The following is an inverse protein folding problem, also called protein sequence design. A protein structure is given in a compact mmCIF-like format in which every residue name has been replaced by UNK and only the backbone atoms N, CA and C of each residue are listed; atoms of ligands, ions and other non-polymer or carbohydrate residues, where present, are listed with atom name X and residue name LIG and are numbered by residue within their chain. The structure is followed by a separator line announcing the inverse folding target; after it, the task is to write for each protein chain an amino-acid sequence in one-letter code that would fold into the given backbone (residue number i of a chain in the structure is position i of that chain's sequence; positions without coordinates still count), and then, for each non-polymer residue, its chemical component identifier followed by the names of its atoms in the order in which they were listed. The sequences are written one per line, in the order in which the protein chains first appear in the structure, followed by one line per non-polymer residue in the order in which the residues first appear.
data_IF_822039920378
#
_entry.id   IF_822039920378
#
_cell.length_a   1.000
_cell.length_b   1.000
_cell.length_c   1.000
_cell.angle_alpha   90.00
_cell.angle_beta   90.00
_cell.angle_gamma   90.00
#
_symmetry.space_group_name_H-M   'P 1'
#
loop_
_entity.id
_entity.type
_entity.pdbx_description
1 polymer ?
#
# COMPACT_ATOMS: atom_id res chain seq x y z
N UNK A 1 6.86 9.18 -17.54
CA UNK A 1 6.38 8.02 -16.95
C UNK A 1 7.06 7.19 -16.15
N UNK A 2 6.78 6.99 -15.45
CA UNK A 2 7.14 5.71 -14.09
C UNK A 2 6.74 4.79 -14.33
N UNK A 3 7.98 3.40 -14.81
CA UNK A 3 7.44 2.38 -14.85
C UNK A 3 7.37 1.93 -13.54
N UNK A 4 6.09 1.47 -13.06
CA UNK A 4 5.86 0.42 -11.66
C UNK A 4 6.34 -0.90 -11.59
N UNK A 5 7.64 -1.10 -11.33
CA UNK A 5 7.70 -2.56 -10.91
C UNK A 5 7.04 -3.88 -10.90
N UNK A 6 7.01 -4.92 -11.70
CA UNK A 6 5.98 -5.73 -11.29
C UNK A 6 6.77 -6.30 -10.15
N UNK A 7 5.82 -6.24 -9.26
CA UNK A 7 6.04 -7.12 -7.96
C UNK A 7 5.66 -8.37 -7.95
N UNK A 8 6.29 -9.86 -7.33
CA UNK A 8 5.55 -10.77 -6.91
C UNK A 8 5.69 -11.61 -6.00
N UNK A 9 4.64 -12.07 -5.00
CA UNK A 9 4.96 -12.52 -3.77
C UNK A 9 4.59 -13.85 -4.02
N UNK A 10 5.03 -14.69 -3.12
CA UNK A 10 4.86 -16.34 -3.02
C UNK A 10 3.96 -16.72 -2.18
N UNK A 11 2.87 -17.69 -1.78
CA UNK A 11 2.63 -18.09 -0.74
C UNK A 11 2.40 -19.45 -1.08
N UNK A 12 2.95 -19.91 -0.05
CA UNK A 12 3.42 -21.65 0.29
C UNK A 12 2.16 -21.88 1.03
N UNK A 13 0.48 -22.70 0.06
CA UNK A 13 -0.16 -23.86 0.09
C UNK A 13 0.35 -25.36 0.76
N UNK A 14 -0.48 -25.99 1.76
CA UNK A 14 0.00 -26.78 2.31
C UNK A 14 -1.10 -27.90 2.23
N UNK A 15 -1.15 -28.85 2.18
CA UNK A 15 -2.87 -29.80 2.19
C UNK A 15 -2.32 -31.62 2.58
N UNK A 16 -3.17 -32.08 3.52
CA UNK A 16 -3.18 -33.12 3.43
C UNK A 16 -4.22 -34.01 3.43
N UNK A 17 -3.57 -35.47 2.78
CA UNK A 17 -5.12 -36.55 2.98
C UNK A 17 -4.59 -37.48 3.73
N UNK A 18 -5.44 -38.44 4.38
CA UNK A 18 -4.95 -39.77 4.78
C UNK A 18 -6.07 -40.48 4.32
N UNK A 19 -5.29 -41.42 3.60
CA UNK A 19 -6.37 -42.35 3.13
C UNK A 19 -5.69 -44.12 3.18
N UNK A 20 -7.02 -45.44 3.00
CA UNK A 20 -6.84 -46.31 3.65
C UNK A 20 -6.58 -47.02 1.79
N UNK A 21 -5.44 -47.80 1.66
CA UNK A 21 -5.12 -48.40 0.26
C UNK A 21 -5.10 -50.03 0.46
N UNK A 22 -6.42 -50.94 -0.11
CA UNK A 22 -6.33 -52.03 0.22
C UNK A 22 -5.01 -52.91 -0.67
N UNK A 23 -4.92 -54.15 0.33
CA UNK A 23 -3.65 -54.99 -0.61
C UNK A 23 -3.83 -55.10 -2.10
N UNK A 24 -2.84 -55.08 -2.73
CA UNK A 24 -2.69 -55.28 -4.35
C UNK A 24 -3.73 -53.76 -4.89
N UNK A 25 -4.03 -52.89 -4.10
CA UNK A 25 -4.78 -51.99 -5.61
C UNK A 25 -3.90 -50.26 -5.56
N UNK A 26 -4.58 -49.92 -6.16
CA UNK A 26 -3.85 -48.39 -6.43
C UNK A 26 -4.85 -47.33 -5.73
N UNK A 27 -4.87 -46.51 -5.94
CA UNK A 27 -6.05 -45.41 -5.37
C UNK A 27 -5.53 -43.75 -6.02
N UNK A 28 -6.13 -42.88 -7.10
CA UNK A 28 -5.76 -41.95 -7.71
C UNK A 28 -5.93 -40.71 -7.01
N UNK A 29 -4.86 -40.29 -6.67
CA UNK A 29 -5.03 -39.07 -6.14
C UNK A 29 -4.92 -37.32 -6.53
N UNK A 30 -5.68 -36.69 -6.95
CA UNK A 30 -5.96 -35.31 -7.63
C UNK A 30 -5.67 -34.16 -6.55
N UNK A 31 -4.76 -32.98 -6.96
CA UNK A 31 -5.25 -32.19 -6.27
C UNK A 31 -5.53 -31.17 -7.49
N UNK A 32 -7.09 -30.52 -6.78
CA UNK A 32 -7.51 -28.87 -7.72
C UNK A 32 -6.56 -27.90 -7.09
N UNK A 33 -6.50 -26.35 -8.23
CA UNK A 33 -5.81 -25.42 -7.70
C UNK A 33 -6.57 -24.81 -8.79
N UNK A 34 -6.43 -23.31 -8.41
CA UNK A 34 -7.42 -22.22 -9.36
C UNK A 34 -6.63 -21.11 -9.57
N UNK A 35 -6.44 -21.31 -10.52
CA UNK A 35 -5.73 -19.57 -11.18
C UNK A 35 -6.67 -18.95 -11.64
N UNK A 36 -6.51 -17.32 -10.84
CA UNK A 36 -7.23 -16.08 -11.46
C UNK A 36 -6.65 -15.41 -12.20
N UNK A 37 -6.62 -14.51 -13.10
CA UNK A 37 -6.41 -13.16 -13.50
C UNK A 37 -7.21 -12.15 -13.03
N UNK A 38 -7.50 -10.90 -12.56
CA UNK A 38 -8.34 -9.97 -12.61
C UNK A 38 -7.33 -8.64 -13.10
N UNK A 39 -8.23 -7.69 -13.51
CA UNK A 39 -7.77 -6.63 -14.71
C UNK A 39 -8.84 -5.61 -14.26
N UNK A 40 -8.10 -4.27 -13.54
CA UNK A 40 -9.30 -3.36 -13.74
C UNK A 40 -8.38 -1.86 -13.63
N UNK A 41 -8.84 -1.43 -14.09
CA UNK A 41 -8.91 0.89 -14.07
C UNK A 41 -8.90 1.17 -12.56
N UNK A 42 -7.78 1.35 -11.88
CA UNK A 42 -7.70 2.09 -10.66
C UNK A 42 -7.37 3.55 -10.89
N UNK A 43 -8.18 4.40 -9.38
CA UNK A 43 -7.94 5.93 -9.44
C UNK A 43 -7.76 5.57 -8.01
N UNK A 44 -6.68 6.52 -7.64
CA UNK A 44 -6.61 7.34 -6.38
C UNK A 44 -6.11 8.27 -6.36
N UNK A 45 -6.80 9.24 -4.75
CA UNK A 45 -6.12 10.66 -5.17
C UNK A 45 -4.99 10.13 -4.18
N UNK A 46 -4.17 11.28 -4.00
CA UNK A 46 -2.96 11.38 -3.70
C UNK A 46 -3.01 12.85 -3.13
N UNK A 47 -2.98 12.86 -1.42
CA UNK A 47 -2.31 14.62 -1.26
C UNK A 47 -1.04 15.23 -1.09
N UNK A 48 -1.21 15.95 -1.92
CA UNK A 48 0.23 16.90 -2.22
C UNK A 48 0.46 17.78 -0.72
N UNK A 49 1.66 17.43 -0.18
CA UNK A 49 2.24 18.11 0.51
C UNK A 49 3.73 19.28 -0.01
N UNK A 50 3.96 20.82 0.40
CA UNK A 50 4.59 21.28 -0.16
C UNK A 50 4.86 22.24 0.75
N UNK A 51 6.53 22.91 0.49
CA UNK A 51 7.02 24.49 1.39
C UNK A 51 7.04 25.50 0.80
N UNK A 52 6.09 26.36 1.35
CA UNK A 52 6.13 27.48 1.09
C UNK A 52 7.02 28.09 1.71
N UNK A 53 8.20 29.33 1.11
CA UNK A 53 9.05 30.41 1.59
C UNK A 53 8.53 31.55 1.22
N UNK A 54 8.30 32.65 2.55
CA UNK A 54 8.35 33.68 2.19
C UNK A 54 9.27 34.47 2.48
N UNK A 55 10.02 35.81 1.68
CA UNK A 55 10.98 35.86 2.01
C UNK A 55 11.02 37.62 1.65
N UNK A 56 11.07 38.52 2.30
CA UNK A 56 11.24 39.86 1.81
C UNK A 56 11.26 40.75 2.75
N UNK A 57 10.80 42.41 3.25
CA UNK A 57 11.29 43.07 3.83
C UNK A 57 9.88 43.46 4.46
N UNK A 58 9.42 43.73 5.65
CA UNK A 58 8.31 44.11 6.52
C UNK A 58 7.88 45.16 5.82
N UNK A 59 7.14 45.51 6.48
CA UNK A 59 6.57 47.36 6.41
C UNK A 59 6.95 48.13 7.80
N UNK A 60 7.10 48.75 7.39
CA UNK A 60 7.53 50.14 8.50
C UNK A 60 6.27 50.16 9.94
N UNK A 61 5.19 50.31 9.72
CA UNK A 61 4.31 50.36 10.56
C UNK A 61 3.00 49.17 9.44
N UNK A 62 2.10 48.43 10.07
CA UNK A 62 1.34 47.62 9.61
C UNK A 62 1.95 46.30 9.50
N UNK A 63 2.83 45.69 10.43
CA UNK A 63 2.96 44.57 9.77
C UNK A 63 3.16 43.24 11.04
N UNK A 64 2.87 42.15 11.00
CA UNK A 64 2.08 40.89 12.13
C UNK A 64 2.95 40.57 12.81
N UNK A 65 4.67 41.04 12.51
CA UNK A 65 5.49 40.21 13.45
C UNK A 65 5.50 40.75 14.88
N UNK A 66 5.33 39.82 15.56
CA UNK A 66 5.58 40.11 17.47
C UNK A 66 6.15 40.76 17.29
N UNK A 67 7.27 40.98 16.94
CA UNK A 67 7.93 42.47 17.85
C UNK A 67 7.65 43.37 17.57
N UNK A 68 6.98 43.75 16.17
CA UNK A 68 6.48 45.21 15.55
C UNK A 68 7.41 46.04 15.28
N UNK A 69 8.45 45.24 14.99
CA UNK A 69 9.77 46.05 14.58
C UNK A 69 9.57 47.22 13.88
N UNK A 70 9.93 47.89 13.85
CA UNK A 70 9.25 49.46 12.61
C UNK A 70 10.98 49.52 11.36
N UNK A 71 12.14 49.06 12.04
CA UNK A 71 13.38 48.74 10.84
C UNK A 71 13.02 48.20 9.79
N UNK A 72 12.14 47.92 9.36
CA UNK A 72 11.70 47.14 8.02
C UNK A 72 12.63 46.13 8.05
N UNK A 73 12.60 44.91 8.75
CA UNK A 73 13.49 43.78 8.86
C UNK A 73 13.35 42.50 7.97
N UNK A 74 14.14 42.43 7.49
CA UNK A 74 14.37 41.59 6.10
C UNK A 74 14.00 39.53 7.03
N UNK A 75 13.11 39.21 6.62
CA UNK A 75 12.55 38.01 6.98
C UNK A 75 12.04 36.95 6.22
N UNK A 76 12.48 35.70 6.35
CA UNK A 76 12.63 34.27 5.47
C UNK A 76 12.39 33.38 6.45
N UNK A 77 11.09 33.13 6.01
CA UNK A 77 10.20 32.20 7.32
C UNK A 77 9.19 31.12 5.98
N UNK A 78 9.94 29.85 6.88
CA UNK A 78 9.26 28.82 5.83
C UNK A 78 7.71 27.92 6.26
N UNK A 79 6.92 28.00 5.47
CA UNK A 79 5.69 27.05 6.14
C UNK A 79 5.31 26.17 5.33
N UNK A 80 4.89 24.69 5.99
CA UNK A 80 4.83 23.37 5.18
C UNK A 80 2.94 23.69 4.98
N UNK A 81 2.35 23.20 3.66
CA UNK A 81 1.09 22.91 3.73
C UNK A 81 1.15 21.54 3.26
N UNK A 82 -0.10 20.94 4.07
CA UNK A 82 0.19 19.72 3.98
C UNK A 82 0.10 18.59 5.06
N UNK A 83 0.52 17.05 4.77
CA UNK A 83 0.65 16.08 6.20
C UNK A 83 1.86 16.95 7.30
N UNK A 84 1.54 16.50 8.53
CA UNK A 84 2.69 16.99 9.48
C UNK A 84 3.49 18.07 9.56
N UNK A 85 3.34 18.93 9.42
CA UNK A 85 4.58 19.77 10.13
C UNK A 85 4.88 20.49 11.62
N UNK A 86 5.67 20.81 12.08
CA UNK A 86 6.35 21.23 13.34
C UNK A 86 5.28 22.32 13.84
N UNK A 87 5.06 22.50 15.19
CA UNK A 87 4.46 23.79 15.33
C UNK A 87 4.96 25.26 14.62
N UNK A 88 6.18 25.23 14.46
CA UNK A 88 6.90 26.50 13.72
C UNK A 88 6.48 26.45 12.45
N UNK A 89 6.19 25.57 11.58
CA UNK A 89 5.98 25.63 10.47
C UNK A 89 4.61 25.46 10.36
N UNK A 90 3.56 25.25 10.67
CA UNK A 90 2.21 25.08 10.62
C UNK A 90 1.51 26.23 10.79
N UNK A 91 0.71 26.90 9.47
CA UNK A 91 -0.02 28.26 9.78
C UNK A 91 -1.15 28.26 10.86
N UNK A 92 -1.97 26.63 10.96
CA UNK A 92 -3.03 26.56 11.43
C UNK A 92 -2.99 26.25 12.99
N UNK A 93 -1.59 26.05 13.30
CA UNK A 93 -1.53 25.45 14.78
C UNK A 93 -1.09 26.78 15.58
N UNK A 94 -0.10 27.67 14.43
CA UNK A 94 0.09 29.16 14.99
C UNK A 94 -1.18 29.85 15.55
N UNK A 95 -2.06 30.14 14.11
CA UNK A 95 -3.04 30.78 14.26
C UNK A 95 -4.24 30.26 15.73
N UNK A 96 -4.14 28.65 15.68
CA UNK A 96 -5.11 28.31 17.09
C UNK A 96 -4.21 28.45 18.43
N UNK A 97 -3.69 28.61 18.48
CA UNK A 97 -2.51 28.99 20.01
C UNK A 97 -1.55 30.25 19.94
N UNK A 98 -2.17 31.32 19.96
CA UNK A 98 -1.59 32.71 20.04
C UNK A 98 -1.18 32.83 21.42
N UNK A 99 0.33 32.74 21.84
CA UNK A 99 0.92 32.81 22.86
C UNK A 99 1.24 31.75 23.67
N UNK A 100 0.96 30.59 23.70
CA UNK A 100 1.96 29.55 24.30
C UNK A 100 3.59 29.32 24.01
N UNK A 101 4.42 29.56 24.69
CA UNK A 101 5.88 29.59 24.55
C UNK A 101 6.24 28.40 23.93
N UNK A 102 5.82 27.15 23.02
CA UNK A 102 6.34 25.89 22.49
C UNK A 102 6.21 26.79 21.14
N UNK A 103 4.97 27.37 20.47
CA UNK A 103 4.38 27.71 19.24
C UNK A 103 5.18 28.68 18.10
N UNK A 104 6.15 29.51 19.41
CA UNK A 104 7.28 30.33 18.39
C UNK A 104 6.49 31.39 17.79
N UNK A 105 5.61 31.95 18.39
CA UNK A 105 4.91 32.95 17.81
C UNK A 105 5.95 33.94 17.31
N UNK A 106 6.32 33.73 15.72
CA UNK A 106 6.44 34.63 14.71
C UNK A 106 5.65 35.61 14.59
N UNK A 107 4.43 35.44 14.51
CA UNK A 107 3.77 36.62 14.07
C UNK A 107 2.64 36.61 14.94
N UNK A 108 1.99 38.14 15.41
CA UNK A 108 1.19 38.44 16.41
C UNK A 108 -0.29 38.19 15.74
N UNK A 109 -0.89 37.11 15.76
CA UNK A 109 -2.28 36.65 15.18
C UNK A 109 -3.00 37.54 15.52
N UNK A 110 -3.13 38.17 17.36
CA UNK A 110 -4.00 38.97 17.67
C UNK A 110 -4.54 40.38 17.03
N UNK A 111 -3.05 40.54 16.98
CA UNK A 111 -2.55 42.09 15.76
C UNK A 111 -3.51 41.74 14.75
N UNK A 112 -3.44 40.97 13.81
CA UNK A 112 -3.92 40.71 12.82
C UNK A 112 -5.33 40.31 12.11
N UNK A 113 -5.97 39.72 13.84
CA UNK A 113 -7.67 39.64 13.78
C UNK A 113 -8.14 40.74 13.68
N UNK A 114 -7.34 41.68 14.95
CA UNK A 114 -7.77 43.25 15.28
C UNK A 114 -8.04 43.99 13.99
N UNK A 115 -6.92 43.98 13.24
CA UNK A 115 -6.57 45.17 12.11
C UNK A 115 -7.66 44.44 11.00
N UNK A 116 -7.96 43.39 10.13
CA UNK A 116 -8.62 42.94 9.66
C UNK A 116 -9.76 42.16 9.38
N UNK A 117 -10.15 42.07 11.07
CA UNK A 117 -10.95 41.25 11.54
C UNK A 117 -10.73 39.38 11.37
N UNK A 118 -11.76 38.86 12.19
CA UNK A 118 -11.26 37.43 12.20
C UNK A 118 -11.52 36.87 10.97
N UNK A 119 -12.71 36.88 10.57
CA UNK A 119 -13.66 36.26 9.28
C UNK A 119 -12.77 36.47 8.01
N UNK A 120 -11.92 37.56 7.92
CA UNK A 120 -11.20 37.69 6.72
C UNK A 120 -9.72 36.84 6.98
N UNK A 121 -9.26 37.11 8.08
CA UNK A 121 -7.77 35.56 8.24
C UNK A 121 -8.63 34.20 8.44
N UNK A 122 -9.52 33.92 8.84
CA UNK A 122 -10.12 32.34 8.72
C UNK A 122 -10.42 31.81 7.04
N UNK A 123 -10.46 32.79 6.39
CA UNK A 123 -10.96 32.57 5.29
C UNK A 123 -9.78 32.82 4.26
N UNK A 124 -8.98 33.45 5.03
CA UNK A 124 -7.72 33.55 3.89
C UNK A 124 -6.47 31.82 4.36
N UNK A 125 -6.51 31.95 5.68
CA UNK A 125 -6.02 30.85 6.18
C UNK A 125 -6.46 29.31 5.42
N UNK A 126 -7.51 29.08 5.08
CA UNK A 126 -8.61 27.90 4.37
C UNK A 126 -8.44 27.73 2.99
N UNK A 127 -7.80 29.10 2.39
CA UNK A 127 -7.48 29.36 0.86
C UNK A 127 -6.12 28.63 0.44
N UNK A 128 -5.76 28.87 1.69
CA UNK A 128 -3.78 28.54 1.55
C UNK A 128 -3.76 27.58 2.01
N UNK A 129 -4.00 26.65 2.99
CA UNK A 129 -4.30 26.01 3.54
C UNK A 129 -5.17 24.51 3.27
N UNK A 130 -5.88 24.64 2.07
CA UNK A 130 -6.66 23.53 1.05
C UNK A 130 -5.83 22.96 0.58
N UNK A 131 -6.23 21.54 0.51
CA UNK A 131 -5.88 20.35 0.53
C UNK A 131 -6.09 20.34 -1.27
N UNK A 132 -4.22 20.62 -1.33
CA UNK A 132 -4.28 19.89 -2.99
C UNK A 132 -4.03 18.47 -3.18
N UNK A 133 -4.79 18.02 -4.02
CA UNK A 133 -5.01 16.22 -4.67
C UNK A 133 -4.56 15.95 -5.89
N UNK A 134 -3.76 15.18 -6.24
CA UNK A 134 -3.56 14.68 -7.55
C UNK A 134 -3.69 13.29 -8.13
N UNK A 135 -4.74 13.25 -9.13
CA UNK A 135 -5.28 11.83 -8.88
C UNK A 135 -3.82 10.85 -9.77
N UNK A 136 -3.55 9.74 -9.01
CA UNK A 136 -2.88 8.60 -9.83
C UNK A 136 -3.75 7.80 -10.26
N UNK A 137 -3.48 7.48 -11.95
CA UNK A 137 -4.62 6.63 -12.24
C UNK A 137 -3.47 5.16 -13.01
N UNK A 138 -4.30 4.27 -13.32
CA UNK A 138 -3.52 3.13 -13.77
C UNK A 138 -3.99 2.58 -14.32
N UNK A 139 -3.84 0.82 -14.99
CA UNK A 139 -4.18 -0.39 -14.58
C UNK A 139 -3.56 -1.15 -13.84
N UNK A 140 -4.51 -2.01 -13.24
CA UNK A 140 -4.16 -3.27 -11.63
C UNK A 140 -4.60 -4.33 -12.87
N UNK A 141 -3.29 -5.14 -12.60
CA UNK A 141 -3.64 -6.75 -13.34
C UNK A 141 -3.08 -7.63 -12.38
N UNK A 142 -3.77 -8.70 -11.67
CA UNK A 142 -2.89 -9.31 -10.83
C UNK A 142 -3.29 -11.01 -11.15
N UNK A 143 -2.04 -11.82 -11.89
CA UNK A 143 -2.21 -13.28 -11.65
C UNK A 143 -2.16 -13.93 -10.28
N UNK A 144 -2.96 -15.11 -9.90
CA UNK A 144 -2.76 -15.64 -9.12
C UNK A 144 -3.17 -16.73 -8.36
N UNK A 145 -2.68 -17.53 -8.20
CA UNK A 145 -3.12 -19.05 -7.95
C UNK A 145 -3.55 -19.48 -6.93
N UNK A 146 -4.27 -20.09 -6.21
CA UNK A 146 -4.80 -20.18 -5.00
C UNK A 146 -5.66 -21.45 -5.03
N UNK A 147 -6.06 -22.10 -3.67
CA UNK A 147 -6.74 -23.68 -3.32
C UNK A 147 -5.81 -24.81 -3.83
N UNK A 148 -5.83 -25.79 -2.56
CA UNK A 148 -5.12 -27.16 -2.78
C UNK A 148 -5.90 -27.81 -1.91
N UNK A 149 -7.17 -28.42 -3.13
CA UNK A 149 -7.95 -29.46 -2.15
C UNK A 149 -7.66 -30.99 -2.60
N UNK A 150 -7.07 -31.66 -1.84
CA UNK A 150 -6.52 -33.00 -2.58
C UNK A 150 -7.98 -33.99 -2.36
N UNK A 151 -8.76 -34.41 -3.78
CA UNK A 151 -9.67 -35.53 -3.87
C UNK A 151 -8.70 -36.79 -4.12
N UNK A 152 -9.09 -38.12 -3.59
CA UNK A 152 -8.91 -39.30 -4.30
C UNK A 152 -10.53 -40.34 -4.34
N UNK A 153 -9.91 -40.97 -5.52
CA UNK A 153 -10.65 -41.95 -6.08
C UNK A 153 -10.96 -43.04 -5.58
N UNK A 154 -11.91 -44.11 -6.26
CA UNK A 154 -12.06 -45.39 -5.30
C UNK A 154 -10.64 -46.33 -5.68
N UNK A 155 -10.42 -47.53 -5.19
CA UNK A 155 -9.32 -48.46 -5.05
C UNK A 155 -9.75 -49.06 -6.50
N UNK A 156 -8.33 -49.61 -7.19
CA UNK A 156 -8.16 -50.39 -8.72
C UNK A 156 -7.50 -51.11 -8.03
N UNK A 157 -7.85 -52.44 -8.46
CA UNK A 157 -7.06 -53.66 -8.05
C UNK A 157 -5.61 -53.69 -9.41
N UNK A 158 -4.66 -53.68 -8.70
CA UNK A 158 -3.80 -54.06 -9.51
C UNK A 158 -3.60 -55.57 -10.54
N UNK A 159 -3.43 -55.60 -11.39
CA UNK A 159 -3.86 -56.42 -12.60
C UNK A 159 -2.60 -57.50 -12.11
N UNK A 160 -2.64 -58.84 -12.03
CA UNK A 160 -1.46 -59.80 -11.91
C UNK A 160 -0.95 -60.18 -12.97
N UNK A 161 -1.09 -59.60 -14.27
CA UNK A 161 -0.02 -60.10 -15.17
C UNK A 161 0.90 -59.30 -15.48
N UNK A 162 2.09 -60.12 -14.82
CA UNK A 162 3.55 -59.35 -16.06
C UNK A 162 3.33 -59.41 -17.32
N UNK A 163 3.43 -58.60 -17.74
CA UNK A 163 3.98 -58.00 -19.48
C UNK A 163 4.58 -56.37 -18.98
N UNK A 164 6.00 -56.45 -18.81
CA UNK A 164 6.95 -55.18 -18.78
C UNK A 164 5.91 -53.81 -18.94
N UNK A 165 4.90 -53.11 -18.14
CA UNK A 165 4.55 -52.16 -18.14
C UNK A 165 5.77 -51.60 -17.45
N UNK A 166 6.19 -50.42 -18.50
CA UNK A 166 6.89 -48.98 -18.69
C UNK A 166 6.33 -48.87 -16.95
N UNK A 167 6.99 -48.47 -16.12
CA UNK A 167 6.17 -47.43 -14.92
C UNK A 167 5.67 -46.02 -15.79
N UNK A 168 4.08 -46.22 -16.08
CA UNK A 168 3.74 -45.55 -16.19
C UNK A 168 3.21 -44.49 -14.97
N UNK A 169 4.58 -43.47 -14.29
CA UNK A 169 4.27 -42.24 -14.02
C UNK A 169 3.05 -41.80 -14.06
N UNK A 170 1.54 -42.09 -14.31
CA UNK A 170 0.68 -41.45 -13.94
C UNK A 170 1.36 -39.93 -14.55
N UNK A 171 0.66 -39.29 -15.26
CA UNK A 171 1.19 -37.99 -16.42
C UNK A 171 0.69 -36.61 -15.78
N UNK A 172 1.46 -36.80 -14.33
CA UNK A 172 1.63 -35.32 -13.62
C UNK A 172 1.94 -34.06 -14.39
N UNK A 173 1.14 -32.87 -14.53
CA UNK A 173 2.12 -31.80 -15.36
C UNK A 173 3.55 -31.64 -14.48
N UNK A 174 4.42 -31.15 -15.65
CA UNK A 174 5.94 -31.45 -15.21
C UNK A 174 5.64 -29.91 -14.57
N UNK A 175 7.06 -29.53 -13.96
CA UNK A 175 7.37 -28.45 -13.09
C UNK A 175 7.32 -27.37 -14.36
N UNK A 176 7.77 -27.55 -15.14
CA UNK A 176 7.98 -26.18 -16.31
C UNK A 176 6.41 -26.36 -16.94
N UNK A 177 5.45 -26.32 -16.80
CA UNK A 177 3.69 -26.62 -16.55
C UNK A 177 3.06 -26.06 -15.80
N UNK A 178 3.86 -26.61 -14.51
CA UNK A 178 3.28 -26.05 -13.26
C UNK A 178 3.71 -24.26 -12.77
N UNK A 179 4.69 -24.40 -13.78
CA UNK A 179 5.62 -23.02 -13.75
C UNK A 179 4.93 -21.89 -14.23
N UNK A 180 4.23 -22.59 -15.51
CA UNK A 180 3.04 -21.77 -16.43
C UNK A 180 2.62 -21.00 -15.63
N UNK A 181 1.69 -21.68 -14.59
CA UNK A 181 0.64 -21.14 -13.88
C UNK A 181 0.88 -20.88 -12.42
N UNK A 182 2.03 -20.38 -12.61
CA UNK A 182 2.42 -19.54 -11.38
C UNK A 182 2.62 -20.52 -9.96
N UNK A 183 2.57 -21.99 -10.33
CA UNK A 183 2.76 -23.12 -9.14
C UNK A 183 3.95 -23.22 -9.34
N UNK A 184 5.29 -23.01 -8.10
CA UNK A 184 6.37 -23.47 -7.82
C UNK A 184 6.36 -24.09 -7.07
N UNK A 185 7.58 -25.24 -6.89
CA UNK A 185 8.21 -25.98 -5.61
C UNK A 185 7.09 -26.80 -5.08
N UNK A 186 6.50 -27.48 -6.52
CA UNK A 186 5.40 -28.55 -5.52
C UNK A 186 6.44 -29.62 -5.26
N UNK A 187 5.99 -29.83 -3.92
CA UNK A 187 6.26 -31.41 -2.91
C UNK A 187 5.13 -31.61 -2.73
N UNK A 188 5.16 -33.34 -2.97
CA UNK A 188 4.27 -34.39 -2.66
C UNK A 188 5.07 -35.12 -1.46
N UNK A 189 4.75 -35.34 -0.26
CA UNK A 189 5.36 -36.34 0.31
C UNK A 189 4.24 -37.22 0.66
N UNK A 190 4.57 -38.82 0.69
CA UNK A 190 4.08 -39.98 1.52
C UNK A 190 4.90 -40.24 2.55
N UNK A 191 3.52 -39.88 3.91
CA UNK A 191 4.04 -40.63 5.11
C UNK A 191 2.76 -41.18 5.59
N UNK A 192 3.39 -42.89 6.54
CA UNK A 192 2.53 -43.43 7.49
C UNK A 192 1.67 -42.73 8.18
N UNK A 193 0.86 -42.96 8.79
CA UNK A 193 0.23 -42.69 9.56
C UNK A 193 0.93 -43.07 10.84
N UNK A 194 1.17 -42.17 12.21
CA UNK A 194 1.71 -42.26 13.25
C UNK A 194 0.06 -43.07 14.15
#
# INVERSE_FOLDING_TARGET
MGIIKRGGDSKTVTDTVSVSVPPHSKIEVFMETYVSNIEYPYTFDADVSYDVNFSGFMRWEGNALLSHDPTRPTINKKYTIGRASDSLTNLVYQYSNPGLGDTGDYWDWRWMIDRYSKKVIENTLAQVIQPLKVKITGVFTANSAYGSSIVYGPSIPLSTRSTRSTRSVERGLSNAELEKHGIKNLQITVKRAQ
#
